data_IF_708904351135
#
_entry.id   IF_708904351135
#
_cell.length_a   1.000
_cell.length_b   1.000
_cell.length_c   1.000
_cell.angle_alpha   90.00
_cell.angle_beta   90.00
_cell.angle_gamma   90.00
#
_symmetry.space_group_name_H-M   'P 1'
#
loop_
_entity.id
_entity.type
_entity.pdbx_description
1 polymer ?
#
# COMPACT_ATOMS: atom_id res chain seq x y z
N UNK A 1 5.56 -37.46 18.33
CA UNK A 1 6.24 -36.62 18.86
C UNK A 1 6.50 -35.72 17.39
N UNK A 2 5.16 -34.65 17.17
CA UNK A 2 5.50 -33.42 16.70
C UNK A 2 6.72 -32.86 16.81
N UNK A 3 7.73 -32.70 15.82
CA UNK A 3 8.57 -31.98 15.82
C UNK A 3 8.31 -30.53 15.00
N UNK A 4 8.20 -29.69 16.50
CA UNK A 4 8.37 -28.06 16.54
C UNK A 4 9.05 -27.49 15.27
N UNK A 5 8.22 -27.20 14.22
CA UNK A 5 9.26 -26.33 13.07
C UNK A 5 10.31 -25.63 13.70
N UNK A 6 11.29 -25.26 13.45
CA UNK A 6 12.09 -23.79 13.82
C UNK A 6 11.49 -22.87 13.71
N UNK A 7 10.68 -21.79 14.55
CA UNK A 7 10.40 -20.78 14.08
C UNK A 7 11.58 -19.93 13.78
N UNK A 8 11.45 -19.53 12.58
CA UNK A 8 12.68 -18.43 11.96
C UNK A 8 12.63 -17.67 12.83
N UNK A 9 14.12 -16.42 13.41
CA UNK A 9 14.04 -15.65 13.97
C UNK A 9 12.93 -14.11 12.93
N UNK A 10 12.67 -13.20 13.90
CA UNK A 10 12.11 -12.28 13.10
C UNK A 10 12.87 -11.25 12.36
N UNK A 11 12.60 -11.18 11.31
CA UNK A 11 13.24 -10.15 10.82
C UNK A 11 12.96 -8.54 11.41
N UNK A 12 14.16 -8.09 11.74
CA UNK A 12 14.66 -6.66 11.85
C UNK A 12 13.83 -5.30 11.03
N UNK A 13 13.06 -4.55 11.88
CA UNK A 13 12.73 -3.13 11.06
C UNK A 13 12.69 -1.98 11.37
N UNK A 14 13.30 -1.15 10.58
CA UNK A 14 13.30 0.71 10.76
C UNK A 14 11.61 1.05 10.35
N UNK A 15 11.00 1.58 11.26
CA UNK A 15 9.79 2.80 11.47
C UNK A 15 10.37 4.11 10.69
N UNK A 16 10.21 4.33 9.78
CA UNK A 16 10.62 5.55 9.12
C UNK A 16 8.86 6.35 9.45
N UNK A 17 9.33 7.45 10.15
CA UNK A 17 7.70 7.49 10.29
C UNK A 17 6.74 6.99 11.63
N UNK A 18 6.87 8.10 12.74
CA UNK A 18 5.98 7.23 13.91
C UNK A 18 4.41 8.40 14.13
N UNK A 19 4.18 7.88 12.44
CA UNK A 19 2.26 8.73 12.80
C UNK A 19 1.32 7.43 13.00
N UNK A 20 -0.02 7.74 12.50
CA UNK A 20 -1.09 6.88 12.64
C UNK A 20 -0.72 5.67 11.97
N UNK A 21 0.05 5.83 10.81
CA UNK A 21 0.12 4.40 9.83
C UNK A 21 1.02 3.61 10.67
N UNK A 22 2.53 4.46 11.28
CA UNK A 22 3.67 3.78 11.76
C UNK A 22 3.77 3.26 12.99
N UNK A 23 2.81 3.57 13.92
CA UNK A 23 2.34 2.96 15.37
C UNK A 23 1.59 1.69 14.74
N UNK A 24 0.61 1.92 14.10
CA UNK A 24 -0.09 0.65 13.64
C UNK A 24 0.56 -0.68 12.63
N UNK A 25 1.61 -0.06 12.04
CA UNK A 25 2.44 -1.31 11.51
C UNK A 25 3.21 -1.82 12.74
N UNK A 26 3.80 -0.89 13.95
CA UNK A 26 4.28 -1.78 15.17
C UNK A 26 3.82 -2.06 15.74
N UNK A 27 2.32 -1.92 16.30
CA UNK A 27 1.59 -2.77 17.16
C UNK A 27 1.35 -3.96 15.94
N UNK A 28 1.28 -3.95 14.66
CA UNK A 28 0.99 -5.42 14.48
C UNK A 28 2.54 -6.22 13.49
N UNK A 29 3.58 -5.98 14.20
CA UNK A 29 4.62 -6.05 13.85
C UNK A 29 5.01 -7.49 14.26
N UNK A 30 4.59 -7.51 15.36
CA UNK A 30 5.07 -9.28 16.05
C UNK A 30 4.33 -9.99 15.66
N UNK A 31 3.22 -9.73 15.65
CA UNK A 31 2.03 -11.13 14.83
C UNK A 31 2.39 -11.51 13.61
N UNK A 32 3.48 -10.82 12.87
CA UNK A 32 3.48 -10.99 11.37
C UNK A 32 5.31 -11.03 11.06
N UNK A 33 5.98 -11.50 12.43
CA UNK A 33 7.30 -12.38 12.08
C UNK A 33 8.06 -11.00 12.27
N UNK A 34 7.87 -10.10 12.66
CA UNK A 34 8.53 -8.80 13.03
C UNK A 34 9.40 -8.33 14.19
N UNK A 35 10.24 -7.71 14.65
CA UNK A 35 11.04 -7.13 15.68
C UNK A 35 11.44 -5.75 15.00
N UNK A 36 10.81 -4.64 15.69
CA UNK A 36 11.02 -3.15 15.58
C UNK A 36 11.89 -2.41 16.42
N UNK A 37 13.57 -2.49 15.50
CA UNK A 37 14.55 -2.27 16.61
C UNK A 37 15.11 -0.61 15.89
N UNK A 38 14.25 0.07 15.60
CA UNK A 38 14.50 1.73 15.21
C UNK A 38 13.25 2.04 14.40
N UNK A 39 12.93 3.13 15.51
CA UNK A 39 11.96 4.13 15.37
C UNK A 39 12.40 5.55 14.80
N UNK A 40 11.91 6.18 14.08
CA UNK A 40 12.33 7.33 13.86
C UNK A 40 11.28 8.20 13.32
N UNK A 41 11.17 9.77 13.70
CA UNK A 41 10.01 10.31 13.44
C UNK A 41 10.77 11.97 13.47
N UNK A 42 10.01 13.20 13.36
CA UNK A 42 10.32 14.16 13.43
C UNK A 42 11.53 15.13 14.74
N UNK A 43 11.58 14.26 15.77
CA UNK A 43 12.22 15.10 16.36
C UNK A 43 14.17 14.29 16.27
N UNK A 44 14.03 13.27 15.95
CA UNK A 44 15.32 12.55 16.23
C UNK A 44 15.84 12.44 14.37
N UNK A 45 15.13 12.38 13.25
CA UNK A 45 15.70 12.09 12.10
C UNK A 45 14.67 13.40 11.05
N UNK A 46 14.98 14.45 11.81
CA UNK A 46 14.73 15.99 10.99
C UNK A 46 15.99 15.60 9.57
N UNK A 47 15.46 15.89 8.57
CA UNK A 47 16.35 16.23 7.65
C UNK A 47 17.70 14.39 7.28
N UNK A 48 16.76 13.59 7.79
CA UNK A 48 17.22 12.22 7.71
C UNK A 48 18.58 12.27 8.48
N UNK A 49 18.67 12.89 9.91
CA UNK A 49 19.35 12.68 10.64
C UNK A 49 19.73 11.23 11.19
N UNK A 50 18.43 10.93 11.55
CA UNK A 50 18.83 9.04 12.05
C UNK A 50 18.89 8.42 11.31
N UNK A 51 19.00 8.47 9.86
CA UNK A 51 19.40 7.58 9.02
C UNK A 51 20.66 6.97 8.96
N UNK A 52 21.22 6.73 9.53
CA UNK A 52 22.90 6.28 10.13
C UNK A 52 23.26 4.85 9.96
N UNK A 53 24.70 4.65 9.14
CA UNK A 53 24.93 3.37 9.12
C UNK A 53 24.61 2.26 10.79
N UNK A 54 25.54 3.41 11.60
CA UNK A 54 25.03 3.02 12.77
C UNK A 54 23.93 2.74 13.07
N UNK A 55 22.78 3.59 13.11
CA UNK A 55 21.79 3.39 13.33
C UNK A 55 21.03 2.09 12.90
N UNK A 56 20.87 1.52 11.50
CA UNK A 56 20.48 0.59 10.71
C UNK A 56 21.15 -0.60 10.94
N UNK A 57 22.29 -0.61 11.84
CA UNK A 57 23.40 -1.84 11.29
C UNK A 57 22.56 -3.24 12.02
N UNK A 58 21.11 -3.29 12.51
CA UNK A 58 20.38 -4.18 12.64
C UNK A 58 19.19 -4.04 11.97
N UNK A 59 19.00 -3.77 10.82
CA UNK A 59 17.94 -3.61 10.17
C UNK A 59 18.13 -4.56 8.97
N UNK A 60 17.33 -5.15 8.61
CA UNK A 60 16.66 -6.07 7.51
C UNK A 60 15.57 -5.20 6.64
N UNK A 61 15.00 -5.04 7.01
CA UNK A 61 14.10 -3.88 5.63
C UNK A 61 13.31 -2.46 6.91
N UNK A 62 13.37 -1.40 5.92
CA UNK A 62 12.63 0.23 6.45
C UNK A 62 10.93 0.16 6.05
N UNK A 63 10.40 0.46 6.42
CA UNK A 63 8.88 0.91 6.24
C UNK A 63 8.99 2.89 6.79
N UNK A 64 8.73 3.36 5.43
CA UNK A 64 8.51 4.60 5.71
C UNK A 64 7.14 4.56 5.53
N UNK A 65 6.33 5.60 6.39
CA UNK A 65 5.35 6.47 6.23
C UNK A 65 5.41 7.53 7.03
N UNK A 66 6.31 8.23 6.62
CA UNK A 66 7.07 9.47 7.18
C UNK A 66 6.01 10.65 6.52
N UNK A 67 6.41 11.71 5.57
CA UNK A 67 5.66 12.34 5.56
C UNK A 67 6.32 12.95 4.06
N UNK A 68 5.70 13.97 3.13
CA UNK A 68 5.84 14.00 2.06
C UNK A 68 7.46 14.76 1.97
N UNK A 69 7.96 15.93 2.68
CA UNK A 69 8.63 16.72 3.29
C UNK A 69 9.95 15.77 3.28
N UNK A 70 10.08 15.10 4.11
CA UNK A 70 10.98 13.79 4.84
C UNK A 70 11.26 13.04 3.69
N UNK A 71 10.42 12.26 2.95
CA UNK A 71 10.70 11.62 1.25
C UNK A 71 11.68 12.92 0.54
N UNK A 72 11.30 14.00 0.36
CA UNK A 72 12.29 14.87 -0.74
C UNK A 72 13.05 15.43 -0.15
N UNK A 73 13.19 15.11 1.46
CA UNK A 73 14.91 15.88 2.02
C UNK A 73 15.80 14.29 2.03
N UNK A 74 15.52 13.57 1.09
CA UNK A 74 16.28 12.47 0.95
C UNK A 74 16.17 10.94 1.85
N UNK A 75 14.84 11.01 2.41
CA UNK A 75 15.06 9.72 3.42
C UNK A 75 15.16 8.36 2.43
N UNK A 76 14.93 8.37 1.13
CA UNK A 76 15.06 6.89 0.12
C UNK A 76 16.43 7.03 -0.58
N UNK A 77 16.72 8.51 -0.43
CA UNK A 77 18.16 8.38 -1.24
C UNK A 77 19.23 8.11 0.11
N UNK A 78 18.81 8.29 1.25
CA UNK A 78 20.08 7.92 2.43
C UNK A 78 20.03 5.89 2.23
N UNK A 79 18.57 5.88 2.69
CA UNK A 79 18.13 4.45 2.90
C UNK A 79 18.99 3.44 1.41
N UNK A 80 18.70 4.27 0.30
CA UNK A 80 19.57 3.33 -0.47
C UNK A 80 21.32 3.54 -0.98
N UNK A 81 21.73 4.59 -0.21
CA UNK A 81 23.37 4.40 -0.23
C UNK A 81 24.13 3.47 1.05
N UNK A 82 22.90 2.77 1.92
CA UNK A 82 22.96 2.66 3.26
C UNK A 82 23.20 1.06 2.69
N UNK A 83 21.99 0.72 1.72
CA UNK A 83 21.70 -1.13 1.02
C UNK A 83 20.88 -1.12 2.08
N UNK A 84 19.57 -0.51 2.27
CA UNK A 84 18.57 -0.92 3.26
C UNK A 84 17.36 -1.28 1.69
N UNK A 85 16.63 -2.31 2.30
CA UNK A 85 15.84 -2.41 1.36
C UNK A 85 14.17 -2.42 2.68
N UNK A 86 13.85 -1.53 1.64
CA UNK A 86 12.65 -0.28 2.04
C UNK A 86 11.05 -0.85 0.77
N UNK A 87 10.17 -0.40 2.23
CA UNK A 87 8.67 -0.33 2.00
C UNK A 87 8.15 1.21 2.24
N UNK A 88 7.72 1.94 0.97
CA UNK A 88 7.49 3.44 1.09
C UNK A 88 5.80 3.52 0.55
N UNK A 89 5.35 3.64 1.76
CA UNK A 89 3.80 4.02 1.97
C UNK A 89 3.86 5.45 1.97
N UNK A 90 4.39 6.24 2.27
CA UNK A 90 4.49 7.85 2.21
C UNK A 90 3.54 7.97 0.81
N UNK A 91 3.52 8.70 0.62
CA UNK A 91 2.45 9.68 -0.93
C UNK A 91 3.16 10.65 -1.28
N UNK A 92 2.76 11.81 -2.35
CA UNK A 92 3.26 12.58 -2.55
C UNK A 92 4.49 13.04 -2.97
N UNK A 93 5.06 12.47 -3.67
CA UNK A 93 6.86 12.96 -3.73
C UNK A 93 7.16 12.14 -4.90
N UNK A 94 5.39 12.30 -6.46
CA UNK A 94 5.63 12.11 -7.97
C UNK A 94 6.51 12.85 -8.67
N UNK A 95 7.28 14.07 -8.71
CA UNK A 95 8.03 14.30 -9.09
C UNK A 95 9.26 13.97 -8.73
N UNK A 96 9.67 13.65 -7.70
CA UNK A 96 11.19 12.91 -7.84
C UNK A 96 10.97 11.26 -7.65
N UNK A 97 9.57 10.46 -8.31
CA UNK A 97 9.61 9.01 -8.50
C UNK A 97 10.60 8.82 -9.31
N UNK A 98 10.88 8.96 -10.20
CA UNK A 98 11.40 8.81 -11.69
C UNK A 98 13.21 8.53 -11.41
N UNK A 99 13.47 9.68 -10.73
CA UNK A 99 15.19 9.70 -9.63
C UNK A 99 14.91 9.04 -8.72
N UNK A 100 14.38 8.78 -7.97
CA UNK A 100 14.39 7.51 -6.83
C UNK A 100 14.00 6.42 -7.38
N UNK A 101 13.61 6.21 -7.89
CA UNK A 101 13.18 5.02 -8.75
C UNK A 101 14.60 4.18 -9.21
N UNK A 102 14.88 5.00 -10.11
CA UNK A 102 16.33 4.93 -10.98
C UNK A 102 17.77 4.80 -9.70
N UNK A 103 17.97 5.45 -8.65
CA UNK A 103 18.64 5.28 -7.50
C UNK A 103 18.80 3.88 -6.80
N UNK A 104 17.31 3.59 -6.49
CA UNK A 104 16.84 2.26 -5.88
C UNK A 104 17.62 0.88 -6.61
N UNK A 105 17.49 0.93 -7.75
CA UNK A 105 17.90 -0.02 -8.89
C UNK A 105 19.58 0.30 -8.83
N UNK A 106 19.90 0.86 -9.18
CA UNK A 106 21.33 1.76 -9.22
C UNK A 106 22.13 1.38 -7.76
N UNK A 107 21.26 1.30 -6.73
CA UNK A 107 21.64 0.19 -5.19
C UNK A 107 22.02 -0.77 -5.00
N UNK A 108 21.00 -1.23 -6.02
CA UNK A 108 21.21 -2.86 -5.39
C UNK A 108 19.62 -3.55 -4.43
N UNK A 109 19.48 -2.54 -4.24
CA UNK A 109 18.34 -2.66 -3.23
C UNK A 109 16.80 -3.38 -4.04
N UNK A 110 15.96 -4.17 -2.88
CA UNK A 110 14.57 -4.20 -3.07
C UNK A 110 13.65 -2.54 -2.71
N UNK A 111 13.19 -1.99 -3.04
CA UNK A 111 11.89 -0.87 -3.09
C UNK A 111 10.38 -1.26 -3.51
N UNK A 112 9.80 -1.34 -2.61
CA UNK A 112 8.21 -2.22 -2.71
C UNK A 112 7.99 -0.17 -2.72
N UNK A 113 7.15 0.43 -3.46
CA UNK A 113 6.50 1.77 -3.16
C UNK A 113 4.65 1.58 -3.33
N UNK A 114 4.18 2.04 -2.60
CA UNK A 114 2.59 2.27 -3.04
C UNK A 114 1.51 3.28 -2.13
N UNK A 115 1.25 3.78 -2.86
CA UNK A 115 -0.32 4.86 -2.20
C UNK A 115 -1.16 3.91 -1.20
N UNK A 116 -1.11 2.53 -1.23
CA UNK A 116 -2.54 1.73 -0.94
C UNK A 116 -1.72 0.02 -0.79
N UNK A 117 -1.27 -0.06 0.29
CA UNK A 117 -1.47 -1.59 0.42
C UNK A 117 -2.16 -2.23 1.14
N UNK A 118 -3.66 -1.84 1.12
CA UNK A 118 -4.60 -2.81 1.31
C UNK A 118 -4.86 -4.01 0.07
N UNK A 119 -4.69 -5.13 0.18
CA UNK A 119 -4.62 -6.18 -0.51
C UNK A 119 -6.05 -5.98 -1.17
N UNK A 120 -7.33 -5.50 -0.33
CA UNK A 120 -8.62 -5.53 -0.61
C UNK A 120 -9.25 -4.61 -1.46
N UNK A 121 -8.16 -3.24 -1.66
CA UNK A 121 -8.61 -2.38 -2.47
C UNK A 121 -7.97 -2.63 -3.85
N UNK A 122 -6.66 -3.36 -3.88
CA UNK A 122 -6.02 -3.92 -4.93
C UNK A 122 -6.51 -4.33 -5.02
N UNK A 123 -7.46 -5.61 -4.95
CA UNK A 123 -8.38 -6.51 -5.48
C UNK A 123 -9.39 -6.28 -6.39
N UNK A 124 -10.08 -5.20 -5.46
CA UNK A 124 -11.40 -4.37 -5.63
C UNK A 124 -10.74 -3.93 -7.13
N UNK A 125 -10.04 -3.15 -7.46
CA UNK A 125 -9.67 -2.41 -8.40
C UNK A 125 -9.23 -3.41 -9.66
N UNK A 126 -8.89 -5.01 -9.16
CA UNK A 126 -9.28 -5.92 -10.93
C UNK A 126 -10.42 -5.71 -11.11
N UNK A 127 -11.23 -6.45 -9.91
CA UNK A 127 -12.34 -6.89 -10.38
C UNK A 127 -13.46 -5.25 -11.07
N UNK A 128 -13.34 -4.46 -10.57
CA UNK A 128 -13.98 -3.16 -11.29
C UNK A 128 -13.36 -2.78 -12.63
N UNK A 129 -11.91 -3.39 -13.02
CA UNK A 129 -11.05 -3.17 -14.69
C UNK A 129 -12.27 -4.17 -15.43
N UNK A 130 -11.88 -5.56 -14.43
CA UNK A 130 -12.86 -6.64 -15.01
C UNK A 130 -14.12 -6.52 -15.24
N UNK A 131 -15.24 -5.74 -14.79
CA UNK A 131 -16.49 -5.75 -14.70
C UNK A 131 -16.46 -4.18 -15.86
N UNK A 132 -15.78 -3.47 -16.10
CA UNK A 132 -15.97 -2.21 -16.50
C UNK A 132 -15.95 -2.84 -18.26
N UNK A 133 -14.74 -3.41 -18.70
CA UNK A 133 -14.35 -3.92 -19.56
C UNK A 133 -15.75 -5.26 -20.06
N UNK A 134 -16.39 -5.71 -19.54
CA UNK A 134 -17.06 -6.52 -20.01
C UNK A 134 -18.50 -5.68 -20.19
N UNK A 135 -18.40 -4.91 -19.49
CA UNK A 135 -20.04 -4.06 -19.36
C UNK A 135 -20.13 -3.02 -20.23
N UNK A 136 -18.40 -2.43 -20.61
CA UNK A 136 -18.55 -1.00 -21.96
C UNK A 136 -18.47 -1.81 -23.17
N UNK A 137 -19.02 -3.56 -23.25
CA UNK A 137 -19.32 -3.97 -24.86
C UNK A 137 -21.11 -4.29 -24.75
N UNK A 138 -21.42 -3.97 -23.42
CA UNK A 138 -23.20 -3.86 -23.50
C UNK A 138 -23.52 -2.25 -23.75
N UNK A 139 -24.64 -2.12 -24.76
CA UNK A 139 -25.31 -0.83 -24.77
C UNK A 139 -26.34 -0.70 -23.53
N UNK A 140 -26.24 0.63 -23.39
CA UNK A 140 -27.37 0.86 -22.53
C UNK A 140 -27.16 1.00 -20.98
N UNK A 141 -25.68 0.11 -20.61
CA UNK A 141 -25.15 0.47 -18.66
C UNK A 141 -24.88 1.99 -18.78
N UNK A 142 -25.26 3.02 -17.91
CA UNK A 142 -24.91 4.39 -16.67
C UNK A 142 -23.57 3.42 -16.27
N UNK A 143 -22.96 4.38 -15.59
CA UNK A 143 -21.45 4.07 -14.52
C UNK A 143 -21.95 5.22 -13.68
N UNK A 144 -22.32 5.22 -12.24
CA UNK A 144 -22.19 5.70 -11.17
C UNK A 144 -20.26 5.48 -10.00
N UNK A 145 -19.66 6.58 -9.54
CA UNK A 145 -18.84 6.13 -8.50
C UNK A 145 -19.32 6.55 -7.37
N UNK A 146 -19.60 6.28 -6.36
CA UNK A 146 -19.90 6.47 -4.89
C UNK A 146 -18.66 6.31 -3.73
N UNK A 147 -18.48 7.31 -3.03
CA UNK A 147 -17.62 7.29 -1.55
C UNK A 147 -17.61 7.96 -0.62
N UNK A 148 -17.46 7.25 0.19
CA UNK A 148 -17.55 7.37 1.56
C UNK A 148 -16.37 7.85 2.24
N UNK A 149 -15.92 8.70 3.51
CA UNK A 149 -14.77 8.94 4.03
C UNK A 149 -14.96 9.74 5.29
N UNK A 150 -15.04 9.90 6.70
CA UNK A 150 -14.62 10.17 7.83
C UNK A 150 -14.50 12.04 7.31
N UNK A 151 -15.54 12.60 8.07
CA UNK A 151 -15.33 14.11 8.45
C UNK A 151 -14.32 15.11 7.87
N UNK A 152 -13.19 14.58 8.56
CA UNK A 152 -11.96 15.14 8.38
C UNK A 152 -11.47 15.01 7.00
N UNK A 153 -12.11 14.37 6.49
CA UNK A 153 -10.84 14.15 5.04
C UNK A 153 -10.97 15.23 4.04
N UNK A 154 -10.12 15.95 3.34
CA UNK A 154 -10.16 16.93 2.63
C UNK A 154 -10.15 17.29 1.33
N UNK A 155 -9.58 15.98 0.51
CA UNK A 155 -9.31 15.97 -0.58
C UNK A 155 -11.02 15.57 -1.26
N UNK A 156 -11.50 15.07 -1.97
CA UNK A 156 -12.61 14.98 -3.19
C UNK A 156 -12.41 14.99 -4.31
N UNK A 157 -12.67 14.08 -5.12
CA UNK A 157 -12.33 12.64 -4.86
C UNK A 157 -11.63 11.92 -3.34
N UNK A 158 -11.38 10.98 -3.54
CA UNK A 158 -9.96 10.62 -2.49
C UNK A 158 -9.38 9.81 -3.93
N UNK A 159 -8.08 9.83 -3.17
CA UNK A 159 -7.06 9.40 -4.52
C UNK A 159 -7.15 7.74 -4.61
N UNK A 160 -8.07 7.00 -3.71
CA UNK A 160 -8.34 5.34 -3.81
C UNK A 160 -9.67 5.97 -4.93
N UNK A 161 -10.73 6.42 -5.22
CA UNK A 161 -11.46 6.84 -6.13
C UNK A 161 -11.30 7.34 -7.30
N UNK A 162 -9.83 8.41 -7.00
CA UNK A 162 -9.60 8.16 -8.35
C UNK A 162 -8.54 7.23 -9.28
N UNK A 163 -7.86 6.85 -8.60
CA UNK A 163 -6.93 5.56 -8.98
C UNK A 163 -8.06 4.53 -9.44
N UNK A 164 -9.63 4.17 -8.96
CA UNK A 164 -10.38 3.68 -9.12
C UNK A 164 -11.20 3.60 -10.92
N UNK A 165 -10.92 5.14 -11.17
CA UNK A 165 -12.16 5.61 -12.12
C UNK A 165 -11.09 5.59 -13.18
N UNK A 166 -9.46 5.86 -12.76
CA UNK A 166 -8.39 5.45 -14.21
C UNK A 166 -8.24 3.99 -14.17
N UNK A 167 -8.52 2.65 -13.15
CA UNK A 167 -8.22 1.52 -14.38
C UNK A 167 -9.83 1.70 -14.68
N UNK A 168 -11.15 2.03 -14.39
CA UNK A 168 -12.66 1.99 -15.17
C UNK A 168 -12.50 2.13 -16.35
N UNK A 169 -11.86 3.74 -16.74
CA UNK A 169 -11.21 4.28 -18.12
C UNK A 169 -9.87 3.67 -18.68
N UNK A 170 -9.14 3.05 -18.29
CA UNK A 170 -8.10 2.22 -18.71
C UNK A 170 -8.59 0.68 -19.31
N UNK A 171 -9.69 0.32 -18.70
CA UNK A 171 -10.38 -0.96 -18.92
C UNK A 171 -10.93 -0.61 -20.28
N UNK A 172 -11.52 0.49 -21.00
CA UNK A 172 -11.95 0.63 -21.85
C UNK A 172 -13.50 1.17 -21.96
N UNK A 173 -14.09 1.26 -20.64
CA UNK A 173 -14.94 2.71 -19.87
C UNK A 173 -15.06 4.00 -20.77
N UNK A 174 -15.43 4.19 -21.80
CA UNK A 174 -15.65 5.69 -22.09
C UNK A 174 -17.05 6.41 -22.44
N UNK A 175 -18.10 5.76 -21.47
CA UNK A 175 -19.07 6.35 -20.97
C UNK A 175 -18.87 7.63 -20.22
N UNK A 176 -19.46 8.29 -19.51
CA UNK A 176 -19.88 9.55 -18.55
C UNK A 176 -19.24 8.62 -16.77
N UNK A 177 -18.93 8.92 -16.25
CA UNK A 177 -18.99 8.35 -15.17
C UNK A 177 -19.07 9.46 -13.44
N UNK A 178 -20.42 9.44 -13.07
CA UNK A 178 -20.37 10.52 -12.20
C UNK A 178 -19.97 10.12 -10.80
N UNK A 179 -19.53 11.02 -10.13
CA UNK A 179 -18.53 10.60 -8.92
C UNK A 179 -19.36 11.33 -7.94
N UNK A 180 -19.65 10.57 -6.87
CA UNK A 180 -20.58 11.08 -5.32
C UNK A 180 -19.63 11.22 -4.43
N UNK A 181 -19.33 12.20 -3.77
CA UNK A 181 -18.06 12.07 -2.59
C UNK A 181 -18.86 12.39 -1.31
N UNK A 182 -18.92 11.62 -0.40
CA UNK A 182 -19.62 11.80 0.97
C UNK A 182 -18.59 11.91 2.34
N UNK A 183 -18.79 13.15 3.17
CA UNK A 183 -17.82 13.31 4.11
C UNK A 183 -18.50 13.07 5.72
N UNK A 184 -18.64 12.09 6.12
CA UNK A 184 -19.15 11.75 7.14
C UNK A 184 -18.42 10.83 8.39
N UNK A 185 -19.16 11.07 9.47
CA UNK A 185 -18.85 10.57 10.63
C UNK A 185 -17.26 10.15 11.28
N UNK A 186 -16.75 8.84 10.97
CA UNK A 186 -15.44 7.91 11.06
C UNK A 186 -15.50 6.84 10.36
N UNK A 187 -15.88 7.08 9.16
CA UNK A 187 -15.97 5.81 7.53
C UNK A 187 -14.69 5.96 7.64
N UNK A 188 -13.76 5.15 7.41
CA UNK A 188 -12.20 5.01 7.23
C UNK A 188 -12.28 5.09 5.55
N UNK A 189 -13.00 4.31 4.96
CA UNK A 189 -13.15 4.87 3.19
C UNK A 189 -14.30 3.38 2.72
N UNK A 190 -15.05 3.86 2.50
CA UNK A 190 -15.97 3.31 1.32
C UNK A 190 -15.94 3.46 0.15
N UNK A 191 -15.79 2.80 -0.76
CA UNK A 191 -16.14 2.92 -2.81
C UNK A 191 -16.95 1.76 -3.01
N UNK A 192 -17.57 2.33 -3.87
CA UNK A 192 -18.58 1.79 -5.14
C UNK A 192 -18.57 2.05 -5.95
N UNK A 193 -18.44 1.42 -7.21
CA UNK A 193 -19.21 1.35 -8.34
C UNK A 193 -20.62 1.04 -8.80
N UNK A 194 -21.26 1.38 -9.29
CA UNK A 194 -22.44 0.82 -9.92
C UNK A 194 -22.54 0.61 -11.38
N UNK A 195 -23.28 -0.12 -12.23
CA UNK A 195 -23.36 0.04 -13.85
C UNK A 195 -24.94 -0.03 -13.59
N UNK A 196 -26.00 0.63 -14.12
CA UNK A 196 -26.90 0.81 -14.01
C UNK A 196 -27.70 0.79 -15.48
N UNK A 197 -28.86 -0.26 -16.01
CA UNK A 197 -29.42 -0.30 -17.14
C UNK A 197 -31.35 -0.05 -17.15
N UNK A 198 -31.73 -0.27 -17.95
CA UNK A 198 -33.44 -0.68 -18.34
C UNK A 198 -33.66 -2.47 -17.45
N UNK A 199 -32.50 -2.92 -17.56
CA UNK A 199 -32.83 -4.26 -17.30
C UNK A 199 -32.01 -4.60 -16.28
N UNK A 200 -31.23 -4.32 -15.66
CA UNK A 200 -30.68 -4.65 -14.32
C UNK A 200 -29.54 -3.48 -13.81
N UNK A 201 -29.21 -3.41 -12.53
CA UNK A 201 -27.99 -2.83 -11.69
C UNK A 201 -27.23 -4.30 -11.83
N UNK A 202 -25.79 -3.93 -11.58
CA UNK A 202 -24.82 -4.44 -11.27
C UNK A 202 -23.75 -3.35 -10.62
N UNK A 203 -23.23 -3.73 -9.38
CA UNK A 203 -22.86 -3.38 -8.35
C UNK A 203 -21.15 -3.67 -7.23
N UNK A 204 -20.28 -3.23 -7.51
CA UNK A 204 -19.76 -3.73 -6.61
C UNK A 204 -18.99 -2.66 -5.57
N UNK A 205 -18.64 -3.33 -4.17
CA UNK A 205 -18.35 -2.56 -2.62
C UNK A 205 -17.30 -3.00 -2.42
N UNK A 206 -16.36 -1.59 -1.77
CA UNK A 206 -15.55 -2.41 -1.00
C UNK A 206 -15.61 -1.39 0.33
N UNK A 207 -15.32 -1.89 1.91
CA UNK A 207 -15.19 -1.08 2.78
C UNK A 207 -13.99 -1.35 3.25
N UNK A 208 -13.09 -0.47 3.59
CA UNK A 208 -12.53 -0.18 4.80
C UNK A 208 -12.81 -0.05 6.13
N UNK A 209 -12.80 -1.24 6.99
CA UNK A 209 -13.43 -1.31 8.32
C UNK A 209 -12.03 -0.60 9.17
N UNK A 210 -10.93 -0.73 8.90
CA UNK A 210 -9.89 -0.08 9.90
C UNK A 210 -8.46 0.39 9.04
N UNK A 211 -7.56 0.97 8.91
CA UNK A 211 -6.32 1.15 8.71
C UNK A 211 -5.32 -0.51 8.58
N UNK A 212 -5.97 -1.36 9.36
CA UNK A 212 -5.23 -2.96 9.62
C UNK A 212 -5.11 -2.97 8.07
N UNK A 213 -5.65 -3.17 7.16
CA UNK A 213 -5.55 -3.74 5.79
C UNK A 213 -4.53 -3.42 5.02
N UNK A 214 -4.23 -1.80 5.16
CA UNK A 214 -2.67 -1.24 4.81
C UNK A 214 -1.41 -1.44 5.41
N UNK A 215 -2.13 -1.47 6.90
CA UNK A 215 -0.57 -2.13 8.05
C UNK A 215 -0.17 -3.37 7.56
N UNK A 216 -0.62 -4.40 7.33
CA UNK A 216 -1.05 -5.70 7.05
C UNK A 216 -0.08 -5.87 5.70
N UNK A 217 -0.75 -5.33 4.69
CA UNK A 217 0.08 -5.36 3.36
C UNK A 217 1.47 -4.77 3.31
N UNK A 218 1.48 -3.80 4.54
CA UNK A 218 3.07 -2.90 4.14
C UNK A 218 4.48 -4.42 4.77
N UNK A 219 3.55 -4.86 5.76
CA UNK A 219 4.49 -5.90 6.80
C UNK A 219 4.22 -6.76 5.49
N UNK A 220 3.89 -7.36 5.02
CA UNK A 220 3.84 -8.92 4.00
C UNK A 220 4.73 -7.53 2.57
N UNK A 221 4.49 -6.94 2.35
CA UNK A 221 5.97 -6.51 1.18
C UNK A 221 6.49 -6.25 1.73
N UNK A 222 7.11 -5.88 3.15
CA UNK A 222 8.50 -5.53 3.97
C UNK A 222 8.78 -7.42 4.21
N UNK A 223 8.32 -8.54 4.15
CA UNK A 223 8.57 -9.53 4.28
C UNK A 223 9.19 -10.31 3.01
N UNK A 224 8.48 -9.86 1.84
CA UNK A 224 8.26 -10.10 0.34
C UNK A 224 9.85 -9.76 -0.08
N UNK A 225 9.70 -8.29 0.05
CA UNK A 225 10.80 -7.35 -0.32
C UNK A 225 12.25 -7.63 0.06
N UNK A 226 12.49 -8.64 1.49
CA UNK A 226 13.68 -9.06 2.43
C UNK A 226 14.58 -9.82 1.22
N UNK A 227 15.84 -8.95 0.65
CA UNK A 227 16.64 -10.15 0.27
C UNK A 227 16.33 -10.19 -0.82
N UNK A 228 15.51 -9.23 -1.68
CA UNK A 228 15.40 -9.51 -3.09
C UNK A 228 15.44 -7.67 -3.55
N UNK A 229 16.70 -7.55 -5.02
CA UNK A 229 16.86 -6.34 -5.54
C UNK A 229 15.50 -5.93 -6.23
N UNK A 230 15.33 -4.58 -6.82
CA UNK A 230 14.67 -4.30 -7.49
C UNK A 230 13.76 -2.91 -7.22
N UNK A 231 13.28 -2.79 -7.99
CA UNK A 231 11.64 -1.67 -7.69
C UNK A 231 10.36 -2.47 -8.20
N UNK A 232 9.06 -2.00 -7.13
CA UNK A 232 7.87 -2.87 -7.21
C UNK A 232 7.06 -1.61 -6.85
N UNK A 233 5.91 -1.52 -7.99
CA UNK A 233 4.94 -0.82 -7.41
C UNK A 233 3.94 -2.18 -6.88
N UNK A 234 3.50 -1.71 -5.74
CA UNK A 234 2.52 -2.51 -4.78
C UNK A 234 0.83 -3.03 -5.65
N UNK A 235 0.73 -1.88 -6.16
CA UNK A 235 -0.46 -2.47 -6.94
C UNK A 235 -0.31 -3.37 -8.19
N UNK A 236 0.90 -3.43 -8.52
CA UNK A 236 1.34 -4.26 -10.11
C UNK A 236 1.86 -5.89 -9.15
N UNK A 237 2.51 -5.96 -7.89
CA UNK A 237 3.59 -6.95 -7.47
C UNK A 237 1.96 -7.59 -5.94
N UNK A 238 1.25 -7.15 -5.70
CA UNK A 238 0.55 -7.40 -4.47
C UNK A 238 -0.10 -8.91 -4.53
N UNK A 239 0.08 -9.41 -5.59
CA UNK A 239 -0.09 -11.06 -5.90
C UNK A 239 0.71 -11.62 -5.79
N UNK A 240 2.19 -11.30 -6.00
CA UNK A 240 3.30 -11.44 -5.52
C UNK A 240 3.77 -11.82 -4.02
N UNK A 241 3.30 -11.00 -3.70
CA UNK A 241 3.43 -10.07 -2.17
C UNK A 241 2.69 -11.39 -0.98
N UNK A 242 1.85 -11.88 -1.82
CA UNK A 242 0.85 -12.57 -0.66
C UNK A 242 0.34 -13.77 -1.18
N UNK A 243 0.93 -13.89 -2.38
CA UNK A 243 0.61 -15.52 -2.83
C UNK A 243 2.08 -16.23 -2.95
N UNK A 244 3.47 -15.55 -2.44
CA UNK A 244 4.80 -16.30 -2.28
C UNK A 244 5.16 -17.23 -1.47
N UNK A 245 4.32 -16.78 -0.53
CA UNK A 245 4.13 -16.87 1.33
C UNK A 245 2.86 -16.82 1.67
N UNK A 246 1.85 -17.12 1.41
CA UNK A 246 0.43 -16.68 2.12
C UNK A 246 0.43 -17.79 3.47
N UNK A 247 0.00 -17.37 5.02
CA UNK A 247 0.47 -18.03 6.16
C UNK A 247 0.08 -19.58 5.27
N UNK A 248 0.87 -20.08 5.88
CA UNK A 248 1.09 -21.29 5.84
C UNK A 248 -0.39 -22.36 6.26
N UNK A 249 -1.25 -22.89 5.20
CA UNK A 249 -2.33 -22.91 5.13
C UNK A 249 -1.68 -24.80 5.78
N UNK A 250 -2.12 -24.45 7.20
CA UNK A 250 -1.65 -26.28 7.63
C UNK A 250 -2.94 -27.02 7.02
N UNK A 251 -2.30 -27.96 6.30
CA UNK A 251 -3.50 -29.15 5.57
C UNK A 251 -4.30 -29.03 6.73
N UNK A 252 -5.99 -28.93 6.14
CA UNK A 252 -7.03 -29.50 6.74
C UNK A 252 -7.82 -30.47 5.55
N UNK A 253 -7.15 -31.63 5.53
CA UNK A 253 -7.88 -32.87 5.10
C UNK A 253 -8.47 -33.25 6.09
#
# INVERSE_FOLDING_TARGET
MHAETPTRPPLRIALVGQGRMGRLVEELASEHGFAVVLRLDGSNNRGGAGLTRAALHETDVAIDFSTPAAVMSGNLERLCDLGIDTVVGTTGWDDRRAEILALARRSGIGLVYGANFSVGVNAFYRIAAAAARTLARCDGYDLAAFESHHRGKRDAPSGTALRLLDEVRAAGWSGEIDVTSQRTGHVPGTHELQWDSAADTVQIRHTARSRAGFARGALAAAQWIHGRSGVYDFAECWEKVVGEDGPSSASSS
#
